data_IF_211384629743
#
_entry.id   IF_211384629743
#
_cell.length_a   1.000
_cell.length_b   1.000
_cell.length_c   1.000
_cell.angle_alpha   90.00
_cell.angle_beta   90.00
_cell.angle_gamma   90.00
#
_symmetry.space_group_name_H-M   'P 1'
#
loop_
_entity.id
_entity.type
_entity.pdbx_description
1 polymer ?
#
# COMPACT_ATOMS: atom_id res chain seq x y z
N UNK A 1 -20.99 1.19 23.28
CA UNK A 1 -21.99 -0.09 23.57
C UNK A 1 -21.74 -0.84 21.83
N UNK A 2 -21.56 -2.03 22.25
CA UNK A 2 -21.52 -2.61 21.29
C UNK A 2 -22.14 -3.46 20.40
N UNK A 3 -22.90 -3.55 19.66
CA UNK A 3 -23.59 -4.63 18.82
C UNK A 3 -23.40 -5.79 19.40
N UNK A 4 -24.03 -6.70 19.27
CA UNK A 4 -23.36 -8.50 19.38
C UNK A 4 -24.64 -8.88 18.00
N UNK A 5 -23.86 -9.11 16.73
CA UNK A 5 -24.41 -10.24 15.42
C UNK A 5 -25.40 -11.30 16.58
N UNK A 6 -26.89 -11.37 15.46
CA UNK A 6 -27.73 -12.58 15.84
C UNK A 6 -26.98 -13.75 15.14
N UNK A 7 -27.52 -14.92 15.25
CA UNK A 7 -26.95 -15.71 15.07
C UNK A 7 -27.70 -15.65 13.24
N UNK A 8 -28.57 -14.75 13.11
CA UNK A 8 -29.10 -14.75 11.68
C UNK A 8 -27.99 -13.86 10.92
N UNK A 9 -27.54 -12.75 11.74
CA UNK A 9 -26.21 -11.95 11.15
C UNK A 9 -25.34 -12.36 10.71
N UNK A 10 -24.87 -13.00 12.37
CA UNK A 10 -23.47 -13.99 11.63
C UNK A 10 -23.65 -14.91 10.70
N UNK A 11 -24.63 -15.35 10.01
CA UNK A 11 -24.65 -16.11 8.76
C UNK A 11 -24.51 -15.45 7.65
N UNK A 12 -24.84 -13.94 8.25
CA UNK A 12 -24.42 -13.35 6.47
C UNK A 12 -23.08 -12.75 6.58
N UNK A 13 -22.25 -12.76 7.87
CA UNK A 13 -20.81 -12.69 7.35
C UNK A 13 -20.11 -13.40 6.07
N UNK A 14 -20.04 -14.06 5.98
CA UNK A 14 -19.51 -15.04 4.40
C UNK A 14 -20.03 -14.52 3.83
N UNK A 15 -21.18 -14.43 3.26
CA UNK A 15 -21.55 -13.54 2.12
C UNK A 15 -21.49 -12.18 1.73
N UNK A 16 -21.31 -10.90 2.93
CA UNK A 16 -20.25 -10.02 2.76
C UNK A 16 -19.21 -9.57 2.53
N UNK A 17 -18.55 -11.20 3.00
CA UNK A 17 -17.06 -11.12 2.93
C UNK A 17 -16.78 -11.53 1.15
N UNK A 18 -17.80 -12.20 1.30
CA UNK A 18 -17.34 -13.10 -0.21
C UNK A 18 -18.03 -11.17 -1.50
N UNK A 19 -18.63 -10.58 -1.25
CA UNK A 19 -19.29 -9.54 -1.85
C UNK A 19 -18.34 -8.67 -1.67
N UNK A 20 -17.08 -8.33 -0.63
CA UNK A 20 -15.67 -7.25 -0.59
C UNK A 20 -14.94 -7.90 -1.23
N UNK A 21 -14.29 -9.55 -1.62
CA UNK A 21 -13.46 -9.87 -2.61
C UNK A 21 -13.97 -10.33 -3.67
N UNK A 22 -15.34 -9.71 -4.32
CA UNK A 22 -15.41 -9.77 -5.20
C UNK A 22 -15.27 -8.13 -5.64
N UNK A 23 -16.01 -7.38 -5.18
CA UNK A 23 -15.91 -5.85 -5.31
C UNK A 23 -14.33 -5.32 -5.48
N UNK A 24 -13.21 -5.72 -4.68
CA UNK A 24 -12.05 -5.71 -4.48
C UNK A 24 -11.70 -6.55 -5.90
N UNK A 25 -12.01 -7.57 -6.60
CA UNK A 25 -11.61 -7.72 -7.66
C UNK A 25 -11.90 -7.41 -8.85
N UNK A 26 -13.32 -7.20 -8.82
CA UNK A 26 -14.10 -6.47 -10.64
C UNK A 26 -14.18 -4.99 -10.45
N UNK A 27 -14.39 -4.21 -9.71
CA UNK A 27 -14.87 -3.18 -9.04
C UNK A 27 -13.40 -2.03 -9.67
N UNK A 28 -13.42 -1.17 -10.56
CA UNK A 28 -12.06 -0.10 -10.67
C UNK A 28 -11.78 0.71 -9.76
N UNK A 29 -10.42 0.81 -9.63
CA UNK A 29 -10.06 1.34 -8.55
C UNK A 29 -10.64 3.03 -8.75
N UNK A 30 -11.22 3.86 -8.12
CA UNK A 30 -11.23 4.98 -8.08
C UNK A 30 -9.87 5.85 -7.10
N UNK A 31 -9.62 6.60 -7.89
CA UNK A 31 -8.23 7.14 -7.39
C UNK A 31 -8.49 8.37 -6.31
N UNK A 32 -10.44 8.43 -6.07
CA UNK A 32 -11.01 10.09 -5.27
C UNK A 32 -10.92 8.85 -4.05
N UNK A 33 -10.59 7.98 -3.96
CA UNK A 33 -10.92 7.01 -2.48
C UNK A 33 -9.33 7.52 -1.84
N UNK A 34 -7.91 8.25 -2.34
CA UNK A 34 -7.08 8.74 -1.31
C UNK A 34 -7.35 9.83 -1.13
N UNK A 35 -8.66 10.58 -1.18
CA UNK A 35 -8.93 12.12 -0.97
C UNK A 35 -9.94 11.61 0.30
N UNK A 36 -10.87 10.69 -0.16
CA UNK A 36 -11.56 10.46 0.86
C UNK A 36 -11.66 9.28 1.96
N UNK A 37 -10.23 8.40 1.91
CA UNK A 37 -10.43 7.24 2.96
C UNK A 37 -8.51 7.47 3.01
N UNK A 38 -7.47 8.32 2.54
CA UNK A 38 -6.45 7.76 2.49
C UNK A 38 -5.93 7.04 3.85
N UNK A 39 -7.08 7.06 5.08
CA UNK A 39 -5.97 6.02 6.08
C UNK A 39 -5.95 4.33 5.69
N UNK A 40 -7.15 4.10 4.91
CA UNK A 40 -7.86 2.94 4.64
C UNK A 40 -7.04 2.53 3.14
N UNK A 41 -6.45 3.15 2.28
CA UNK A 41 -5.64 2.77 0.99
C UNK A 41 -3.55 2.55 1.93
N UNK A 42 -3.44 3.42 2.59
CA UNK A 42 -2.22 3.53 3.29
C UNK A 42 -2.17 1.91 4.26
N UNK A 43 -3.46 1.49 4.37
CA UNK A 43 -3.76 -0.03 5.61
C UNK A 43 -3.79 -0.61 4.53
N UNK A 44 -3.91 -0.81 3.27
CA UNK A 44 -3.63 -1.71 2.00
C UNK A 44 -2.37 -1.91 1.89
N UNK A 45 -1.84 -0.47 1.29
CA UNK A 45 -0.24 -0.57 1.20
C UNK A 45 0.33 -1.02 2.18
N UNK A 46 0.43 -0.81 3.71
CA UNK A 46 1.04 -1.46 4.85
C UNK A 46 1.15 -2.82 5.09
N UNK A 47 0.11 -3.50 4.80
CA UNK A 47 -0.14 -5.18 4.17
C UNK A 47 0.65 -5.39 3.27
N UNK A 48 0.60 -4.67 2.66
CA UNK A 48 2.04 -5.36 1.71
C UNK A 48 3.33 -5.26 1.71
N UNK A 49 3.57 -4.75 2.94
CA UNK A 49 5.17 -4.70 3.62
C UNK A 49 5.42 -6.38 3.86
N UNK A 50 6.88 -6.51 3.09
CA UNK A 50 7.05 -7.77 3.42
C UNK A 50 8.10 -7.28 4.89
N UNK A 51 8.17 -8.57 5.92
CA UNK A 51 8.80 -8.36 7.23
C UNK A 51 10.11 -8.87 6.47
N UNK A 52 10.29 -9.25 5.69
CA UNK A 52 11.58 -10.63 5.83
C UNK A 52 12.81 -9.64 5.61
N UNK A 53 12.96 -8.11 5.29
CA UNK A 53 14.00 -7.28 4.68
C UNK A 53 13.59 -5.93 4.87
N UNK A 54 13.09 -5.65 5.90
CA UNK A 54 12.72 -4.39 6.01
C UNK A 54 14.19 -4.15 6.93
N UNK A 55 14.55 -2.29 6.52
CA UNK A 55 15.48 -1.79 7.60
C UNK A 55 15.59 -1.79 9.07
N UNK A 56 16.67 -1.90 9.31
CA UNK A 56 17.03 -2.04 10.69
C UNK A 56 16.31 -0.26 11.96
N UNK A 57 16.82 0.91 10.80
CA UNK A 57 16.09 1.72 11.54
C UNK A 57 14.78 2.09 10.94
N UNK A 58 13.94 3.16 11.18
CA UNK A 58 12.76 3.85 10.67
C UNK A 58 13.25 3.72 9.55
N UNK A 59 12.71 3.81 8.41
CA UNK A 59 12.22 4.88 6.90
C UNK A 59 10.92 5.18 6.85
N UNK A 60 11.33 6.26 5.91
CA UNK A 60 9.53 6.89 5.94
C UNK A 60 9.35 7.21 4.10
N UNK A 61 8.29 6.26 3.99
CA UNK A 61 7.88 6.15 2.58
C UNK A 61 6.95 7.73 2.10
N UNK A 62 7.47 8.65 1.52
CA UNK A 62 6.72 9.99 1.44
C UNK A 62 6.35 9.97 0.01
N UNK A 63 4.98 9.69 -0.07
CA UNK A 63 4.08 10.25 -1.66
C UNK A 63 3.53 11.18 -1.95
N UNK A 64 3.87 12.01 -2.96
CA UNK A 64 3.61 12.49 -3.56
C UNK A 64 2.98 12.42 -4.89
N UNK A 65 1.41 12.56 -4.79
CA UNK A 65 0.84 12.17 -5.87
C UNK A 65 1.02 13.93 -6.72
N UNK A 66 0.87 13.15 -8.11
CA UNK A 66 1.16 14.16 -9.38
C UNK A 66 -0.42 15.75 -9.21
N UNK A 67 -1.26 14.91 -8.91
CA UNK A 67 -2.01 15.42 -8.88
C UNK A 67 -2.92 16.38 -7.57
N UNK A 68 -2.09 16.41 -6.31
CA UNK A 68 -2.51 17.47 -6.01
C UNK A 68 -1.05 17.83 -4.65
N UNK A 69 -1.53 18.65 -3.98
CA UNK A 69 0.08 18.73 -2.81
C UNK A 69 -0.01 18.16 -1.86
N UNK A 70 -1.09 17.40 -1.32
CA UNK A 70 -1.27 16.87 -0.08
C UNK A 70 0.09 15.80 -0.16
N UNK A 71 0.41 15.24 0.71
CA UNK A 71 1.58 14.19 1.15
C UNK A 71 0.70 12.88 2.18
N UNK A 72 1.20 11.77 1.76
CA UNK A 72 1.39 10.71 2.86
C UNK A 72 2.32 10.26 2.53
N UNK A 73 2.20 9.67 4.18
CA UNK A 73 4.01 8.85 4.39
C UNK A 73 3.47 7.57 4.98
N UNK A 74 4.36 6.39 5.13
CA UNK A 74 4.38 5.06 5.37
C UNK A 74 5.58 4.93 6.16
N UNK A 75 5.51 4.54 7.06
CA UNK A 75 7.19 4.41 8.33
C UNK A 75 7.09 2.85 8.08
N UNK A 76 7.94 2.49 7.54
CA UNK A 76 8.78 1.12 7.61
C UNK A 76 9.87 0.39 8.73
N UNK A 77 9.64 -0.53 9.13
CA UNK A 77 11.37 -1.31 10.68
C UNK A 77 11.06 -2.30 10.63
N UNK A 78 12.41 -2.70 10.84
CA UNK A 78 12.50 -4.14 11.12
C UNK A 78 11.85 -4.10 12.60
N UNK A 79 10.52 -5.62 12.91
CA UNK A 79 10.41 -5.42 13.64
C UNK A 79 9.44 -5.07 14.43
N UNK A 80 9.01 -3.83 13.85
CA UNK A 80 7.23 -3.12 13.98
C UNK A 80 6.75 -3.34 12.47
N UNK A 81 5.19 -3.37 12.63
CA UNK A 81 4.07 -3.14 12.18
C UNK A 81 4.28 -1.80 11.13
N UNK A 82 4.09 -1.88 9.97
CA UNK A 82 4.28 -0.54 8.72
C UNK A 82 2.78 -0.15 9.18
N UNK A 83 3.05 1.76 9.35
CA UNK A 83 1.65 2.18 9.50
C UNK A 83 1.92 3.49 8.58
N UNK A 84 0.76 4.02 8.29
CA UNK A 84 0.96 5.28 7.56
C UNK A 84 0.12 6.18 8.19
N UNK A 85 0.84 7.32 7.97
CA UNK A 85 0.51 8.87 8.11
C UNK A 85 0.36 9.65 7.77
N UNK A 86 -1.03 10.76 7.91
CA UNK A 86 -1.79 11.73 7.70
C UNK A 86 -0.88 13.28 7.44
N UNK A 87 0.28 13.37 8.48
CA UNK A 87 1.02 14.29 9.29
C UNK A 87 2.63 13.48 8.72
N UNK A 88 3.89 14.69 8.44
CA UNK A 88 5.01 14.26 8.77
C UNK A 88 5.35 13.93 9.59
N UNK A 89 6.21 12.15 10.00
CA UNK A 89 6.60 11.44 11.15
C UNK A 89 7.58 12.45 11.28
N UNK A 90 8.61 13.74 10.75
CA UNK A 90 10.05 14.51 11.28
C UNK A 90 10.76 13.58 11.81
N UNK A 91 11.50 12.75 10.69
CA UNK A 91 12.41 12.09 11.37
C UNK A 91 13.67 12.99 10.45
N UNK A 92 15.18 11.99 10.38
CA UNK A 92 16.02 12.71 9.87
C UNK A 92 15.60 12.68 8.24
N UNK A 93 16.32 13.69 7.73
CA UNK A 93 16.14 14.17 6.07
C UNK A 93 16.70 12.45 5.44
N UNK A 94 17.85 11.49 5.81
CA UNK A 94 18.38 10.98 5.37
C UNK A 94 17.52 9.36 5.42
N UNK A 95 16.33 9.68 6.23
CA UNK A 95 15.23 8.36 6.08
C UNK A 95 13.95 8.36 5.32
N UNK A 96 14.43 9.32 4.42
CA UNK A 96 13.08 9.57 3.37
C UNK A 96 13.24 8.92 2.22
N UNK A 97 12.31 8.26 1.68
CA UNK A 97 12.03 8.07 -0.13
C UNK A 97 11.00 8.90 -0.23
N UNK A 98 11.36 9.78 -1.13
CA UNK A 98 10.31 10.67 -1.96
C UNK A 98 9.93 10.27 -3.12
N UNK A 99 8.15 9.65 -3.09
CA UNK A 99 8.12 8.68 -4.04
C UNK A 99 7.03 9.34 -4.51
N UNK A 100 7.16 9.79 -6.13
CA UNK A 100 5.98 10.48 -6.83
C UNK A 100 5.29 9.85 -7.83
N UNK A 101 4.48 9.38 -7.88
CA UNK A 101 3.54 8.98 -8.82
C UNK A 101 1.77 9.69 -8.65
N UNK A 102 0.59 9.23 -9.84
CA UNK A 102 -0.65 9.21 -10.13
C UNK A 102 -1.22 8.81 -8.81
N UNK A 103 -2.17 9.25 -8.50
CA UNK A 103 -2.87 8.49 -7.53
C UNK A 103 -3.53 7.20 -8.10
N UNK A 104 -3.67 6.79 -9.06
CA UNK A 104 -4.01 5.61 -9.60
C UNK A 104 -3.14 4.73 -9.54
N UNK A 105 -1.42 5.28 -9.82
CA UNK A 105 -0.64 4.06 -9.23
C UNK A 105 -0.48 3.62 -8.04
N UNK A 106 -0.54 4.93 -7.28
CA UNK A 106 -0.55 4.49 -5.44
C UNK A 106 -1.45 3.82 -5.04
N UNK A 107 -2.99 3.56 -5.57
CA UNK A 107 -3.87 3.19 -5.59
C UNK A 107 -4.01 1.32 -5.61
N UNK A 108 -3.51 1.11 -6.70
CA UNK A 108 -3.15 0.33 -7.97
C UNK A 108 -1.78 -0.87 -6.78
N UNK A 109 -0.40 0.41 -6.11
CA UNK A 109 0.07 -0.65 -5.53
C UNK A 109 -0.56 -0.89 -4.13
N UNK A 110 -1.04 -0.36 -3.72
CA UNK A 110 -2.04 -0.48 -2.66
C UNK A 110 -2.73 -1.60 -2.50
N UNK A 111 -3.65 -1.89 -3.54
CA UNK A 111 -4.27 -3.39 -3.63
C UNK A 111 -3.77 -4.29 -4.73
N UNK A 112 -1.88 -3.87 -4.70
CA UNK A 112 -1.49 -5.27 -5.39
C UNK A 112 -1.97 -5.38 -6.70
N UNK A 113 -2.68 -4.57 -7.31
CA UNK A 113 -2.73 -4.48 -8.80
C UNK A 113 -1.76 -4.28 -9.51
N UNK A 114 -0.54 -3.59 -9.09
CA UNK A 114 0.44 -2.95 -9.97
C UNK A 114 1.94 -3.47 -8.97
N UNK A 115 3.23 -4.12 -9.70
CA UNK A 115 3.98 -4.46 -8.85
C UNK A 115 5.22 -3.15 -8.45
N UNK A 116 5.83 -3.00 -7.66
CA UNK A 116 6.93 -2.30 -7.17
C UNK A 116 7.63 -2.10 -8.58
N UNK A 117 8.51 -2.81 -8.87
CA UNK A 117 9.35 -2.96 -9.94
C UNK A 117 9.10 -2.56 -11.29
N UNK A 118 7.50 -2.84 -11.51
CA UNK A 118 7.01 -2.76 -12.77
C UNK A 118 6.66 -1.17 -12.97
N UNK A 119 6.51 -0.49 -11.66
CA UNK A 119 6.21 0.77 -11.45
C UNK A 119 7.19 1.79 -11.98
N UNK A 120 8.25 1.14 -11.74
CA UNK A 120 9.70 1.97 -11.81
C UNK A 120 10.50 1.56 -13.00
N UNK A 121 10.04 0.82 -13.73
CA UNK A 121 9.90 0.26 -15.03
C UNK A 121 9.57 0.88 -15.71
N UNK A 122 8.17 1.19 -15.77
CA UNK A 122 7.64 2.27 -16.72
C UNK A 122 7.09 3.50 -16.48
N UNK A 123 7.64 4.18 -15.47
CA UNK A 123 7.60 5.42 -15.22
C UNK A 123 6.85 5.84 -14.54
N UNK A 124 5.97 5.21 -13.97
CA UNK A 124 4.86 5.71 -12.87
C UNK A 124 4.88 5.97 -11.86
N UNK A 125 5.96 5.30 -11.23
CA UNK A 125 6.63 5.67 -10.07
C UNK A 125 8.26 6.25 -10.12
N UNK A 126 8.32 7.13 -9.30
CA UNK A 126 10.09 7.63 -9.41
C UNK A 126 10.56 7.97 -8.17
N UNK A 127 11.39 7.97 -7.61
CA UNK A 127 12.14 7.42 -6.29
C UNK A 127 13.20 8.72 -6.26
N UNK A 128 13.21 9.34 -5.24
CA UNK A 128 14.18 10.49 -4.83
C UNK A 128 14.71 10.19 -3.46
N UNK A 129 16.00 10.55 -2.92
CA UNK A 129 16.45 10.08 -1.82
C UNK A 129 17.62 9.50 -1.38
N UNK A 130 18.33 8.94 -0.23
CA UNK A 130 19.68 8.51 -0.28
C UNK A 130 19.40 7.01 -1.30
N UNK A 131 20.55 7.21 -2.25
CA UNK A 131 20.36 5.71 -3.42
C UNK A 131 20.36 4.59 -2.95
N UNK A 132 20.89 4.13 -1.58
CA UNK A 132 20.48 2.45 -1.16
C UNK A 132 19.25 2.41 -0.95
N UNK A 133 18.60 2.99 -0.03
CA UNK A 133 17.22 3.01 0.41
C UNK A 133 16.33 3.21 -0.63
N UNK A 134 16.64 3.76 -1.98
CA UNK A 134 15.45 3.98 -3.19
C UNK A 134 15.84 2.63 -4.14
N UNK A 135 17.23 2.33 -4.02
CA UNK A 135 17.72 0.67 -4.45
C UNK A 135 16.92 -0.70 -3.89
N UNK A 136 16.78 0.04 -2.54
CA UNK A 136 16.43 -1.16 -1.63
C UNK A 136 14.57 -1.03 -1.33
N UNK A 137 14.16 -0.47 -1.70
CA UNK A 137 12.51 -0.03 -1.77
C UNK A 137 11.64 -1.37 -2.22
N UNK A 138 11.72 -2.01 -3.37
CA UNK A 138 11.40 -2.76 -3.99
C UNK A 138 11.47 -4.06 -3.32
N UNK A 139 12.28 -4.28 -2.30
CA UNK A 139 12.71 -5.63 -1.75
C UNK A 139 11.30 -5.49 -0.35
N UNK A 140 11.06 -4.57 0.32
CA UNK A 140 10.36 -4.12 1.24
C UNK A 140 8.54 -4.52 1.16
N UNK A 141 8.23 -4.62 0.12
CA UNK A 141 7.04 -4.84 -1.20
C UNK A 141 6.73 -6.41 -1.36
N UNK A 142 5.55 -7.15 -0.85
CA UNK A 142 5.78 -8.61 -1.01
C UNK A 142 5.19 -8.68 -2.93
N UNK A 143 6.20 -9.66 -3.73
CA UNK A 143 5.64 -9.71 -4.84
C UNK A 143 4.59 -9.80 -5.38
N UNK A 144 4.10 -9.33 -6.30
CA UNK A 144 2.10 -9.52 -6.95
C UNK A 144 2.16 -11.45 -6.86
N UNK A 145 1.01 -11.37 -6.38
CA UNK A 145 0.87 -13.14 -6.11
C UNK A 145 0.98 -13.63 -7.94
N UNK A 146 1.93 -14.66 -8.19
CA UNK A 146 1.50 -15.12 -9.51
C UNK A 146 0.33 -15.54 -9.89
N UNK A 147 0.16 -14.77 -11.42
CA UNK A 147 -1.34 -15.42 -11.67
C UNK A 147 -1.76 -17.17 -11.73
N UNK A 148 -3.07 -17.31 -10.82
CA UNK A 148 -2.74 -18.75 -10.84
C UNK A 148 -3.46 -19.46 -12.59
N UNK A 149 -2.03 -19.54 -12.68
CA UNK A 149 -2.51 -19.87 -13.90
C UNK A 149 -2.51 -21.40 -13.27
N UNK A 150 -3.76 -21.65 -13.77
CA UNK A 150 -4.08 -23.08 -13.38
C UNK A 150 -3.28 -23.92 -14.22
N UNK A 151 -2.15 -24.55 -14.03
CA UNK A 151 -1.94 -24.60 -14.50
C UNK A 151 -1.83 -26.09 -14.49
N UNK A 152 -1.80 -26.14 -14.78
CA UNK A 152 -1.80 -27.04 -14.80
C UNK A 152 -1.13 -27.59 -15.10
N UNK A 153 -1.04 -27.89 -14.51
CA UNK A 153 -0.02 -28.89 -14.95
C UNK A 153 0.35 -29.25 -15.86
#
# INVERSE_FOLDING_TARGET
MGYRLTTVGTGLMPVLNSLRGWAETWLPDDPAMMERDPDVVLGWLAQRVSAERLPAEPVVLEFWPIEHDRRYWLVVQERLSPYGCLTDPLLDTGRYIYLRCALSTLLALARGRQGWPDAFADGSLTATGETDLCRRVTEWFAPLAAPITSVSG
#
